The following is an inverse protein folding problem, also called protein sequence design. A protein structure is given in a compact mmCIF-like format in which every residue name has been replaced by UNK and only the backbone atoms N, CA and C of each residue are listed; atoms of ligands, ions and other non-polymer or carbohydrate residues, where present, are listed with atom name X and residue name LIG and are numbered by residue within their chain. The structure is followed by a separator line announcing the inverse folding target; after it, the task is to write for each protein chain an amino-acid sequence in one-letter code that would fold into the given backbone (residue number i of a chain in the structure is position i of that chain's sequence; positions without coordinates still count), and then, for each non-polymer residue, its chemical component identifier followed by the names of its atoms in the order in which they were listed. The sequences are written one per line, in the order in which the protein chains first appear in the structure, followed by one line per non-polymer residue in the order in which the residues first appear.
data_IF_380644500477
#
_entry.id   IF_380644500477
#
_cell.length_a   1.000
_cell.length_b   1.000
_cell.length_c   1.000
_cell.angle_alpha   90.00
_cell.angle_beta   90.00
_cell.angle_gamma   90.00
#
_symmetry.space_group_name_H-M   'P 1'
#
loop_
_entity.id
_entity.type
_entity.pdbx_description
1 polymer ?
#
# COMPACT_ATOMS: atom_id res chain seq x y z
N UNK A 1 8.08 8.47 -17.32
CA UNK A 1 7.47 8.88 -16.63
C UNK A 1 6.88 7.62 -15.19
N UNK A 2 7.47 7.73 -14.08
CA UNK A 2 6.93 6.33 -13.81
C UNK A 2 5.96 7.18 -12.91
N UNK A 3 4.49 6.99 -13.30
CA UNK A 3 3.57 8.00 -12.43
C UNK A 3 3.34 7.18 -10.90
N UNK A 4 3.99 7.84 -9.86
CA UNK A 4 3.62 7.75 -8.47
C UNK A 4 2.27 7.17 -8.30
N UNK A 5 1.85 6.03 -7.70
CA UNK A 5 0.25 5.80 -7.40
C UNK A 5 -0.20 6.58 -6.44
N UNK A 6 -1.42 6.71 -7.19
CA UNK A 6 -2.37 7.68 -5.92
C UNK A 6 -2.33 7.03 -4.65
N UNK A 7 -3.20 7.98 -3.49
CA UNK A 7 -3.44 7.20 -2.21
C UNK A 7 -4.44 6.35 -2.52
N UNK A 8 -5.28 6.30 -3.44
CA UNK A 8 -6.95 5.48 -3.51
C UNK A 8 -6.27 4.59 -4.56
N UNK A 9 -5.17 4.89 -5.24
CA UNK A 9 -5.38 3.64 -6.13
C UNK A 9 -3.93 2.78 -4.99
N UNK A 10 -3.29 2.96 -4.63
CA UNK A 10 -2.19 2.43 -3.65
C UNK A 10 -2.98 1.59 -2.50
N UNK A 11 -4.31 2.34 -2.24
CA UNK A 11 -4.87 1.17 -1.16
C UNK A 11 -5.94 0.25 -2.06
N UNK A 12 -6.18 0.50 -3.00
CA UNK A 12 -7.44 -0.21 -3.72
C UNK A 12 -6.02 -1.45 -3.96
N UNK A 13 -5.29 -1.32 -4.92
CA UNK A 13 -3.82 -2.56 -5.07
C UNK A 13 -3.78 -3.52 -3.58
N UNK A 14 -3.59 -2.54 -2.28
CA UNK A 14 -3.41 -3.68 -1.33
C UNK A 14 -4.42 -4.36 -0.65
N UNK A 15 -5.90 -3.55 -1.52
CA UNK A 15 -7.05 -4.14 -0.87
C UNK A 15 -7.50 -5.75 -1.61
N UNK A 16 -6.97 -5.57 -3.30
CA UNK A 16 -7.12 -6.50 -3.99
C UNK A 16 -5.90 -7.77 -3.74
N UNK A 17 -5.30 -7.09 -3.00
CA UNK A 17 -3.83 -8.09 -2.65
C UNK A 17 -3.94 -9.16 -1.66
N UNK A 18 -4.95 -8.50 -0.23
CA UNK A 18 -5.05 -8.95 0.65
C UNK A 18 -6.41 -10.28 0.00
N UNK A 19 -7.20 -9.54 -0.84
CA UNK A 19 -7.85 -10.71 -1.59
C UNK A 19 -7.75 -11.97 -2.16
N UNK A 20 -6.91 -11.70 -2.78
CA UNK A 20 -5.95 -12.93 -3.36
C UNK A 20 -4.83 -13.64 -2.50
N UNK A 21 -4.54 -12.82 -1.64
CA UNK A 21 -3.88 -14.12 -0.60
C UNK A 21 -5.11 -14.77 0.24
N UNK A 22 -6.25 -13.78 0.83
CA UNK A 22 -7.23 -14.52 1.43
C UNK A 22 -7.95 -15.78 0.52
N UNK A 23 -7.35 -16.13 -1.20
CA UNK A 23 -8.04 -16.76 -1.73
C UNK A 23 -7.39 -18.83 -1.71
N UNK A 24 -7.83 -19.44 -1.64
CA UNK A 24 -7.73 -20.98 -0.97
C UNK A 24 -6.42 -21.65 -2.24
N UNK A 25 -6.84 -21.22 -2.99
CA UNK A 25 -5.66 -21.86 -4.15
C UNK A 25 -4.43 -21.01 -4.76
N UNK A 26 -4.26 -20.35 -3.71
CA UNK A 26 -2.56 -19.86 -3.67
C UNK A 26 -1.50 -20.31 -3.36
N UNK A 27 -0.21 -20.31 -4.35
CA UNK A 27 0.78 -21.41 -3.64
C UNK A 27 1.27 -20.32 -2.55
N UNK A 28 1.96 -21.32 -1.78
CA UNK A 28 2.88 -20.98 -0.84
C UNK A 28 4.10 -19.88 -1.49
N UNK A 29 4.79 -20.09 -2.81
CA UNK A 29 5.75 -19.05 -3.29
C UNK A 29 5.23 -17.87 -3.67
N UNK A 30 3.76 -17.90 -4.24
CA UNK A 30 2.84 -17.17 -4.62
C UNK A 30 2.65 -15.84 -3.33
N UNK A 31 2.26 -16.56 -2.40
CA UNK A 31 1.89 -15.83 -1.25
C UNK A 31 2.84 -15.15 -0.26
N UNK A 32 4.31 -15.73 -0.54
CA UNK A 32 5.29 -14.70 0.07
C UNK A 32 5.84 -14.05 -0.63
N UNK A 33 5.32 -14.15 -2.35
CA UNK A 33 5.81 -12.79 -2.87
C UNK A 33 4.85 -11.49 -2.71
N UNK A 34 3.47 -11.84 -2.56
CA UNK A 34 2.15 -10.91 -2.55
C UNK A 34 2.01 -10.41 -1.13
N UNK A 35 2.71 -11.26 0.42
CA UNK A 35 3.26 -10.86 1.27
C UNK A 35 3.91 -9.21 1.31
N UNK A 36 5.50 -10.06 0.55
CA UNK A 36 5.88 -8.53 0.39
C UNK A 36 5.63 -7.61 -0.04
N UNK A 37 5.09 -7.58 -1.53
CA UNK A 37 4.13 -6.82 -1.90
C UNK A 37 3.46 -5.57 -1.01
N UNK A 38 2.73 -6.60 -0.04
CA UNK A 38 1.74 -5.95 0.73
C UNK A 38 2.18 -5.40 1.56
N UNK A 39 3.30 -5.77 2.12
CA UNK A 39 4.16 -5.03 3.20
C UNK A 39 4.86 -3.52 2.50
N UNK A 40 5.37 -3.15 1.38
CA UNK A 40 5.76 -2.69 0.26
C UNK A 40 4.36 -1.34 0.64
N UNK A 41 3.20 -2.44 0.28
CA UNK A 41 2.04 -0.92 -0.42
C UNK A 41 1.93 -0.59 1.19
N UNK A 42 1.71 -1.15 2.16
CA UNK A 42 1.11 -0.55 3.79
C UNK A 42 2.39 0.27 3.54
N UNK A 43 3.71 0.34 3.84
CA UNK A 43 4.78 1.49 4.10
C UNK A 43 4.26 2.40 3.52
N UNK A 44 4.47 2.41 2.00
CA UNK A 44 4.02 3.54 0.85
C UNK A 44 2.75 4.24 1.38
N UNK A 45 1.77 3.29 2.01
CA UNK A 45 0.48 4.83 1.97
C UNK A 45 0.83 5.29 3.96
N UNK A 46 1.27 4.73 4.50
CA UNK A 46 1.88 5.24 5.56
C UNK A 46 2.95 6.34 5.41
N UNK A 47 3.49 6.24 4.43
CA UNK A 47 4.85 7.24 4.25
C UNK A 47 3.45 8.48 3.49
N UNK A 48 2.62 8.06 2.85
CA UNK A 48 1.88 8.72 1.86
C UNK A 48 0.83 9.89 2.87
N UNK A 49 0.59 9.26 4.15
CA UNK A 49 -0.36 9.93 5.33
C UNK A 49 0.78 10.73 6.22
N UNK A 50 1.91 10.27 6.39
CA UNK A 50 2.44 10.73 7.25
C UNK A 50 3.12 11.99 6.35
N UNK A 51 3.32 12.26 5.31
CA UNK A 51 3.56 13.66 4.47
C UNK A 51 2.77 14.64 4.02
N UNK A 52 1.09 13.82 4.15
CA UNK A 52 -0.21 14.87 4.78
C UNK A 52 -0.42 15.21 5.67
N UNK A 53 0.04 14.64 7.12
CA UNK A 53 0.19 15.64 8.49
C UNK A 53 1.39 16.20 8.11
N UNK A 54 2.12 16.53 8.42
CA UNK A 54 3.45 17.10 7.95
C UNK A 54 2.76 18.71 7.51
N UNK A 55 2.11 18.43 6.38
CA UNK A 55 2.05 19.82 6.10
C UNK A 55 0.56 19.89 6.21
N UNK A 56 -0.30 19.36 7.09
CA UNK A 56 -1.36 20.45 8.05
C UNK A 56 -0.73 20.94 9.09
N UNK A 57 0.18 20.43 9.57
CA UNK A 57 0.76 20.97 11.02
C UNK A 57 1.13 21.84 10.57
N UNK A 58 3.00 21.90 9.47
CA UNK A 58 3.17 23.34 9.11
C UNK A 58 2.40 24.39 8.43
N UNK A 59 0.82 24.28 8.53
CA UNK A 59 0.20 24.96 8.33
C UNK A 59 -0.65 25.84 9.85
N UNK A 60 -0.45 25.07 10.68
CA UNK A 60 -1.09 25.38 12.11
C UNK A 60 0.27 26.51 13.10
N UNK A 61 0.93 26.54 12.04
CA UNK A 61 1.96 27.65 13.34
C UNK A 61 2.31 29.01 12.61
#
# INVERSE_FOLDING_TARGET
MSEKLSFEETIKRLENLVKELESKDISLELSIKKYKEGIDLSKQLYDMIKEAEALIVDIKE
#
